data_IF_808452413044
#
_entry.id   IF_808452413044
#
_cell.length_a   1.000
_cell.length_b   1.000
_cell.length_c   1.000
_cell.angle_alpha   90.00
_cell.angle_beta   90.00
_cell.angle_gamma   90.00
#
_symmetry.space_group_name_H-M   'P 1'
#
loop_
_entity.id
_entity.type
_entity.pdbx_description
1 polymer ?
#
# COMPACT_ATOMS: atom_id res chain seq x y z
N UNK A 1 -3.69 -1.79 50.02
CA UNK A 1 -3.32 -2.61 48.65
C UNK A 1 -1.98 -2.60 48.65
N UNK A 2 -1.33 -3.84 47.85
CA UNK A 2 0.43 -3.52 47.61
C UNK A 2 0.13 -2.43 46.03
N UNK A 3 1.63 -1.32 46.66
CA UNK A 3 2.07 -0.68 45.45
C UNK A 3 1.91 -1.33 44.25
N UNK A 4 1.95 -1.06 42.94
CA UNK A 4 2.15 -1.37 41.64
C UNK A 4 3.66 -1.70 41.34
N UNK A 5 4.26 -1.32 42.26
CA UNK A 5 6.05 -1.77 42.17
C UNK A 5 6.00 -2.51 42.97
N UNK A 6 5.72 -2.87 44.14
CA UNK A 6 5.84 -4.13 44.91
C UNK A 6 5.44 -5.60 44.13
N UNK A 7 3.91 -5.10 43.38
CA UNK A 7 3.27 -6.30 42.56
C UNK A 7 4.62 -6.94 41.46
N UNK A 8 4.91 -5.65 41.08
CA UNK A 8 5.95 -6.25 40.13
C UNK A 8 7.19 -6.87 40.40
N UNK A 9 7.93 -6.27 41.86
CA UNK A 9 8.87 -7.25 42.22
C UNK A 9 8.25 -8.48 42.78
N UNK A 10 7.35 -8.62 43.40
CA UNK A 10 6.80 -10.39 43.58
C UNK A 10 6.83 -10.93 42.59
N UNK A 11 6.38 -10.54 41.05
CA UNK A 11 5.86 -11.13 39.64
C UNK A 11 7.37 -11.72 39.06
N UNK A 12 8.40 -10.38 39.57
CA UNK A 12 10.08 -10.82 39.06
C UNK A 12 10.36 -11.96 39.93
N UNK A 13 9.90 -11.97 41.39
CA UNK A 13 11.07 -12.93 42.62
C UNK A 13 10.12 -14.51 42.39
N UNK A 14 8.32 -14.47 41.96
CA UNK A 14 7.80 -15.63 41.72
C UNK A 14 8.63 -16.16 40.42
N UNK A 15 8.91 -15.54 39.09
CA UNK A 15 9.65 -15.80 37.81
C UNK A 15 10.07 -16.75 38.23
N UNK A 16 11.50 -16.53 39.05
CA UNK A 16 12.86 -17.19 39.56
C UNK A 16 12.52 -18.35 40.35
N UNK A 17 11.71 -18.18 40.67
CA UNK A 17 11.86 -19.80 41.87
C UNK A 17 11.01 -20.54 41.06
N UNK A 18 9.90 -20.37 39.84
CA UNK A 18 9.88 -21.51 38.63
C UNK A 18 10.86 -21.87 38.09
N UNK A 19 11.60 -20.72 37.67
CA UNK A 19 12.69 -21.06 36.68
C UNK A 19 13.67 -21.97 37.76
N UNK A 20 13.95 -21.69 39.12
CA UNK A 20 14.68 -22.37 40.11
C UNK A 20 14.35 -24.27 39.95
N UNK A 21 13.15 -24.31 40.52
CA UNK A 21 11.91 -25.16 39.89
C UNK A 21 12.47 -25.95 38.90
N UNK A 22 12.07 -25.59 37.77
CA UNK A 22 12.12 -26.24 36.62
C UNK A 22 13.49 -27.35 36.14
N UNK A 23 14.52 -26.29 36.77
CA UNK A 23 15.94 -26.65 36.44
C UNK A 23 16.57 -27.38 37.73
N UNK A 24 15.50 -28.12 38.66
CA UNK A 24 15.79 -29.25 39.27
C UNK A 24 17.06 -28.32 40.30
N UNK A 25 17.14 -26.89 40.55
CA UNK A 25 17.79 -26.36 41.60
C UNK A 25 17.40 -26.04 43.18
N UNK A 26 16.26 -26.39 42.82
CA UNK A 26 15.12 -26.56 43.89
C UNK A 26 15.05 -27.91 44.83
N UNK A 27 15.34 -28.31 45.88
CA UNK A 27 15.50 -29.67 46.69
C UNK A 27 13.52 -30.00 47.12
N UNK A 28 13.64 -31.17 47.69
CA UNK A 28 12.15 -31.58 47.89
C UNK A 28 11.58 -30.54 49.07
N UNK A 29 12.79 -30.21 50.43
CA UNK A 29 12.29 -29.69 51.33
C UNK A 29 11.78 -28.21 50.94
N UNK A 30 12.45 -27.37 49.77
CA UNK A 30 11.77 -25.82 49.44
C UNK A 30 10.89 -26.10 48.72
N UNK A 31 10.74 -27.12 47.88
CA UNK A 31 9.54 -27.31 47.19
C UNK A 31 8.35 -27.58 47.91
N UNK A 32 8.55 -28.22 48.99
CA UNK A 32 7.53 -28.52 49.87
C UNK A 32 6.68 -27.04 51.04
N UNK A 33 7.93 -26.24 51.19
CA UNK A 33 7.82 -25.10 52.02
C UNK A 33 7.45 -24.18 51.07
N UNK A 34 7.62 -23.31 50.08
CA UNK A 34 7.12 -23.40 48.97
C UNK A 34 5.53 -23.30 48.79
N UNK A 35 4.85 -24.66 48.44
CA UNK A 35 4.03 -25.12 48.53
C UNK A 35 3.02 -24.77 49.49
N UNK A 36 3.55 -24.89 50.29
CA UNK A 36 2.50 -24.95 52.17
C UNK A 36 2.87 -23.17 52.29
N UNK A 37 3.73 -22.35 51.50
CA UNK A 37 3.24 -20.81 52.05
C UNK A 37 2.35 -20.36 50.73
N UNK A 38 1.50 -21.35 50.11
CA UNK A 38 0.81 -21.40 48.82
C UNK A 38 1.11 -20.87 47.57
N UNK A 39 2.66 -21.29 47.27
CA UNK A 39 3.30 -20.99 46.02
C UNK A 39 2.62 -22.38 45.34
N UNK A 40 2.33 -22.07 44.22
CA UNK A 40 1.72 -22.90 43.28
C UNK A 40 2.96 -23.19 41.93
N UNK A 41 3.47 -24.40 42.05
CA UNK A 41 4.21 -24.99 41.23
C UNK A 41 3.30 -25.24 39.62
N UNK A 42 3.93 -25.02 38.49
CA UNK A 42 2.90 -25.39 37.17
C UNK A 42 3.03 -27.23 37.44
N UNK A 43 1.99 -27.66 36.90
CA UNK A 43 2.12 -28.94 37.66
C UNK A 43 3.24 -29.68 36.49
N UNK A 44 3.61 -31.03 36.81
CA UNK A 44 5.03 -31.53 36.41
C UNK A 44 4.60 -31.92 34.68
N UNK A 45 3.44 -32.42 34.62
CA UNK A 45 2.62 -32.95 33.56
C UNK A 45 1.42 -31.70 33.33
N UNK A 46 1.72 -31.32 31.86
CA UNK A 46 0.68 -30.29 31.37
C UNK A 46 -0.16 -31.24 31.38
N UNK A 47 -1.40 -30.67 31.53
CA UNK A 47 -2.91 -31.45 31.38
C UNK A 47 -3.80 -31.30 30.16
N UNK A 48 -3.41 -30.30 29.28
CA UNK A 48 -2.62 -29.66 27.81
C UNK A 48 -2.23 -28.41 27.53
N UNK A 49 -2.32 -28.32 26.30
CA UNK A 49 -1.80 -27.17 25.39
C UNK A 49 -2.88 -26.54 25.08
N UNK A 50 -2.79 -24.64 24.80
CA UNK A 50 -3.41 -24.08 23.74
C UNK A 50 -2.55 -23.41 22.90
N UNK A 51 -2.80 -23.76 21.62
CA UNK A 51 -2.16 -22.75 20.73
C UNK A 51 -2.64 -21.22 20.99
N UNK A 52 -1.44 -20.23 20.96
CA UNK A 52 -2.37 -18.84 21.54
C UNK A 52 -2.67 -18.06 20.39
N UNK A 53 -2.05 -18.94 18.94
CA UNK A 53 -2.81 -17.66 17.98
C UNK A 53 -4.09 -17.63 17.85
N UNK A 54 -4.73 -19.37 17.75
CA UNK A 54 -6.42 -18.96 17.63
C UNK A 54 -6.81 -19.56 18.84
N UNK A 55 -6.22 -20.21 20.11
CA UNK A 55 -6.87 -20.61 21.17
C UNK A 55 -7.69 -21.79 20.98
N UNK A 56 -6.92 -22.95 19.99
CA UNK A 56 -7.38 -24.31 19.80
C UNK A 56 -6.37 -24.94 20.71
N UNK A 57 -7.17 -25.74 22.03
CA UNK A 57 -6.77 -26.64 23.10
C UNK A 57 -6.37 -27.84 22.72
N UNK A 58 -5.80 -28.63 23.16
CA UNK A 58 -5.17 -30.12 22.54
C UNK A 58 -5.14 -30.80 24.00
N UNK A 59 -5.54 -31.43 24.20
CA UNK A 59 -5.81 -32.37 25.57
C UNK A 59 -4.25 -33.18 26.04
N UNK A 60 -3.16 -32.78 24.38
CA UNK A 60 -2.66 -33.91 25.13
C UNK A 60 -1.62 -32.79 24.14
N UNK A 61 -0.15 -33.28 24.52
CA UNK A 61 1.45 -33.11 23.61
C UNK A 61 1.61 -33.40 22.42
N UNK A 62 1.13 -35.04 22.29
CA UNK A 62 0.99 -35.59 21.20
C UNK A 62 -0.14 -35.21 20.46
N UNK A 63 -1.51 -35.03 20.85
CA UNK A 63 -2.45 -34.19 19.24
C UNK A 63 -1.95 -32.67 19.36
N UNK A 64 -1.15 -32.03 19.83
CA UNK A 64 -0.76 -30.96 19.31
C UNK A 64 0.89 -31.06 18.19
N UNK A 65 1.63 -32.30 18.87
CA UNK A 65 2.65 -32.81 17.53
C UNK A 65 2.03 -33.50 16.36
N UNK A 66 1.08 -34.12 16.56
CA UNK A 66 0.14 -35.10 14.94
C UNK A 66 -0.05 -33.81 14.49
N UNK A 67 -0.48 -32.72 15.13
CA UNK A 67 -1.26 -31.54 14.24
C UNK A 67 -0.51 -30.36 13.45
N UNK A 68 0.71 -30.63 14.42
CA UNK A 68 1.96 -29.21 13.47
C UNK A 68 3.18 -29.69 13.50
N UNK A 69 3.50 -31.44 13.79
CA UNK A 69 4.67 -31.86 13.11
C UNK A 69 5.97 -31.57 14.14
N UNK A 70 5.68 -30.39 15.54
CA UNK A 70 6.85 -30.18 16.39
C UNK A 70 7.18 -31.39 17.69
N UNK A 71 8.43 -31.37 17.57
CA UNK A 71 9.15 -32.31 18.85
C UNK A 71 7.92 -32.09 20.24
N UNK A 72 7.45 -33.47 20.31
CA UNK A 72 6.52 -32.61 21.54
C UNK A 72 7.17 -32.24 22.70
N UNK A 73 8.76 -32.64 22.99
CA UNK A 73 9.07 -31.94 24.25
C UNK A 73 9.40 -30.38 23.72
N UNK A 74 9.64 -29.71 22.65
CA UNK A 74 9.62 -28.54 22.18
C UNK A 74 8.62 -27.82 22.40
N UNK A 75 7.58 -28.27 22.03
CA UNK A 75 5.98 -27.80 22.71
C UNK A 75 6.02 -27.52 24.43
N UNK A 76 6.26 -28.66 24.78
CA UNK A 76 6.10 -28.76 26.31
C UNK A 76 7.21 -27.30 27.08
N UNK A 77 8.39 -27.35 26.03
CA UNK A 77 9.21 -26.56 26.63
C UNK A 77 8.65 -24.79 26.86
N UNK A 78 7.66 -24.90 25.61
CA UNK A 78 7.66 -23.45 24.58
C UNK A 78 6.35 -23.17 25.89
N UNK A 79 5.78 -24.19 25.90
CA UNK A 79 3.84 -24.07 26.57
C UNK A 79 4.61 -23.58 28.07
N UNK A 80 5.58 -24.33 28.39
CA UNK A 80 6.06 -23.42 30.00
C UNK A 80 6.50 -22.28 30.08
N UNK A 81 7.02 -21.53 29.40
CA UNK A 81 7.34 -20.50 28.90
C UNK A 81 7.25 -19.70 29.84
N UNK A 82 8.11 -18.32 30.53
CA UNK A 82 7.35 -17.20 31.28
C UNK A 82 7.21 -15.99 30.50
N UNK A 83 7.58 -16.34 28.87
CA UNK A 83 6.95 -15.46 27.64
C UNK A 83 6.84 -16.36 26.78
N UNK A 84 5.48 -16.67 26.84
CA UNK A 84 5.11 -17.59 26.07
C UNK A 84 4.80 -17.28 24.17
N UNK A 85 5.11 -15.57 24.29
CA UNK A 85 5.52 -15.04 23.09
C UNK A 85 6.44 -15.65 22.14
N UNK A 86 7.49 -15.48 22.64
CA UNK A 86 9.12 -15.24 22.13
C UNK A 86 9.67 -17.04 21.86
N UNK A 87 8.69 -17.77 22.36
CA UNK A 87 9.43 -19.45 21.58
C UNK A 87 8.14 -19.88 20.78
N UNK A 88 8.45 -20.34 19.86
CA UNK A 88 7.47 -20.87 18.66
C UNK A 88 8.01 -22.91 18.69
N UNK A 89 6.89 -23.73 18.66
CA UNK A 89 7.28 -24.96 17.97
C UNK A 89 6.54 -25.16 17.05
N UNK A 90 7.28 -25.91 15.91
CA UNK A 90 6.38 -26.19 14.34
C UNK A 90 5.64 -24.25 14.03
N UNK A 91 5.88 -23.56 14.22
CA UNK A 91 5.16 -21.94 13.63
C UNK A 91 4.30 -21.79 14.37
N UNK A 92 4.23 -22.10 15.67
CA UNK A 92 3.43 -22.18 16.65
C UNK A 92 4.11 -21.76 17.95
N UNK A 93 2.56 -20.74 18.76
CA UNK A 93 3.40 -20.76 20.06
C UNK A 93 2.32 -21.22 21.46
N UNK A 94 2.76 -22.02 21.91
CA UNK A 94 2.04 -22.72 23.32
C UNK A 94 2.14 -22.27 24.68
N UNK A 95 1.11 -22.22 25.53
CA UNK A 95 0.94 -21.94 26.75
C UNK A 95 0.08 -23.43 27.08
N UNK A 96 0.43 -23.62 28.27
CA UNK A 96 -0.28 -24.64 29.35
C UNK A 96 -1.67 -24.51 29.28
N UNK A 97 -2.70 -24.97 29.27
CA UNK A 97 -3.63 -24.99 29.34
C UNK A 97 -4.44 -24.55 30.41
N UNK A 98 -3.77 -25.21 31.95
CA UNK A 98 -4.43 -23.98 32.51
C UNK A 98 -4.19 -22.88 32.64
N UNK A 99 -2.94 -22.51 32.69
CA UNK A 99 -2.90 -20.87 32.44
C UNK A 99 -3.50 -20.10 31.20
N UNK A 100 -3.69 -20.74 30.53
CA UNK A 100 -4.83 -20.03 29.64
C UNK A 100 -6.57 -20.30 30.07
N UNK A 101 -6.83 -20.82 30.64
CA UNK A 101 -7.87 -20.59 31.58
C UNK A 101 -7.89 -20.02 32.58
N UNK A 102 -6.76 -19.31 33.00
CA UNK A 102 -6.60 -18.24 34.38
C UNK A 102 -6.51 -16.90 33.81
N UNK A 103 -6.28 -16.93 32.23
CA UNK A 103 -6.40 -15.79 31.52
C UNK A 103 -7.84 -15.23 31.35
N UNK A 104 -8.41 -13.90 31.72
CA UNK A 104 -9.70 -14.04 31.43
C UNK A 104 -9.16 -12.97 30.15
N UNK A 105 -10.19 -13.34 29.36
CA UNK A 105 -10.42 -12.49 27.49
C UNK A 105 -9.73 -11.71 27.27
N UNK A 106 -9.52 -10.65 28.20
CA UNK A 106 -8.65 -9.37 28.01
C UNK A 106 -7.21 -9.34 28.29
N UNK A 107 -7.10 -10.79 28.96
CA UNK A 107 -5.84 -11.87 28.95
C UNK A 107 -4.99 -12.14 27.82
N UNK A 108 -6.26 -12.68 26.99
CA UNK A 108 -5.98 -14.01 26.16
C UNK A 108 -5.99 -12.68 24.51
N UNK A 109 -6.78 -11.96 24.55
CA UNK A 109 -6.69 -10.80 23.79
C UNK A 109 -4.82 -10.20 23.40
N UNK A 110 -4.85 -9.79 24.97
CA UNK A 110 -3.23 -8.98 24.77
C UNK A 110 -2.33 -10.02 24.43
N UNK A 111 -2.13 -11.26 25.00
CA UNK A 111 -1.26 -12.49 24.82
C UNK A 111 -1.02 -12.87 23.20
N UNK A 112 -2.16 -12.89 22.56
CA UNK A 112 -2.80 -12.87 21.22
C UNK A 112 -2.09 -11.76 20.47
N UNK A 113 -2.12 -10.10 20.69
CA UNK A 113 -1.28 -9.22 20.22
C UNK A 113 0.10 -9.61 20.67
N UNK A 114 0.59 -9.83 21.94
CA UNK A 114 1.96 -10.20 22.03
C UNK A 114 2.69 -10.99 21.00
N UNK A 115 1.97 -12.06 20.76
CA UNK A 115 2.74 -13.62 19.43
C UNK A 115 2.90 -12.81 18.12
N UNK A 116 1.68 -12.10 17.89
CA UNK A 116 1.09 -11.21 16.60
C UNK A 116 2.66 -9.98 16.69
N UNK A 117 2.87 -9.07 17.69
CA UNK A 117 3.57 -8.18 17.32
C UNK A 117 4.96 -8.81 17.62
N UNK A 118 5.34 -10.18 17.68
CA UNK A 118 6.75 -10.65 17.66
C UNK A 118 7.27 -11.24 16.27
N UNK A 119 5.99 -12.23 15.68
CA UNK A 119 5.57 -12.67 14.44
C UNK A 119 5.63 -11.40 12.98
N UNK A 120 5.47 -10.08 13.52
CA UNK A 120 5.80 -8.86 12.77
C UNK A 120 7.03 -7.90 13.35
N UNK A 121 8.03 -8.65 13.99
CA UNK A 121 9.24 -8.19 14.19
C UNK A 121 10.08 -7.88 13.19
N UNK A 122 10.68 -6.99 13.04
CA UNK A 122 11.59 -7.28 11.39
C UNK A 122 11.10 -7.00 10.04
N UNK A 123 9.91 -7.03 9.91
CA UNK A 123 8.91 -6.97 8.65
C UNK A 123 8.60 -6.04 8.50
N UNK A 124 8.73 -5.97 7.09
CA UNK A 124 8.39 -4.75 6.23
C UNK A 124 6.51 -4.67 6.18
N UNK A 125 5.72 -3.62 6.12
CA UNK A 125 4.48 -3.89 6.44
C UNK A 125 3.60 -2.75 5.39
N UNK A 126 2.81 -3.08 4.37
CA UNK A 126 2.05 -2.39 3.89
C UNK A 126 0.96 -2.51 5.16
N UNK A 127 1.03 -1.15 5.05
CA UNK A 127 -0.30 -0.71 6.71
C UNK A 127 -1.58 -0.65 5.52
N UNK A 128 -1.92 -0.46 4.11
CA UNK A 128 -3.44 -0.73 3.78
C UNK A 128 -3.59 -2.38 3.42
N UNK A 129 -2.57 -3.05 3.10
CA UNK A 129 -2.86 -4.83 2.39
C UNK A 129 -2.65 -5.38 3.96
N UNK A 130 -1.58 -4.98 4.52
CA UNK A 130 -1.51 -6.19 5.80
C UNK A 130 -0.23 -6.91 5.21
N UNK A 131 0.20 -6.90 4.37
CA UNK A 131 1.47 -7.33 3.29
C UNK A 131 2.54 -7.49 4.18
N UNK A 132 3.38 -8.16 4.76
CA UNK A 132 4.39 -8.32 5.45
C UNK A 132 5.68 -8.83 4.51
N UNK A 133 6.39 -8.20 4.44
CA UNK A 133 7.76 -8.69 3.66
C UNK A 133 8.98 -8.83 4.35
N UNK A 134 10.09 -9.45 4.21
CA UNK A 134 11.21 -10.10 5.12
C UNK A 134 12.20 -8.57 5.42
N UNK A 135 12.21 -8.06 3.70
CA UNK A 135 13.02 -6.77 3.53
C UNK A 135 12.51 -5.79 3.08
N UNK A 136 12.57 -4.80 3.10
CA UNK A 136 12.55 -3.70 1.90
C UNK A 136 12.48 -4.04 0.74
N UNK A 137 13.62 -4.54 -0.23
CA UNK A 137 14.01 -4.58 -1.29
C UNK A 137 12.67 -5.74 -2.02
N UNK A 138 12.31 -6.71 -0.91
CA UNK A 138 11.02 -7.49 -1.13
C UNK A 138 9.83 -6.82 -1.62
N UNK A 139 9.68 -6.12 -0.36
CA UNK A 139 8.63 -4.85 -0.74
C UNK A 139 8.38 -4.13 -1.62
N UNK A 140 9.45 -3.57 -2.02
CA UNK A 140 9.41 -2.66 -3.59
C UNK A 140 9.38 -3.20 -4.57
N UNK A 141 10.06 -4.38 -4.39
CA UNK A 141 9.90 -5.43 -6.07
C UNK A 141 8.18 -5.38 -6.20
N UNK A 142 7.51 -6.35 -5.22
CA UNK A 142 5.90 -6.97 -5.34
C UNK A 142 5.01 -5.51 -5.50
N UNK A 143 5.18 -4.31 -5.55
CA UNK A 143 4.66 -2.99 -5.41
C UNK A 143 5.32 -2.26 -6.55
N UNK A 144 6.28 -2.64 -7.59
CA UNK A 144 7.16 -2.30 -8.89
C UNK A 144 7.60 -0.76 -8.44
N UNK A 145 8.38 -0.79 -7.40
CA UNK A 145 8.75 0.50 -6.68
C UNK A 145 10.49 0.35 -6.44
N UNK A 146 11.07 1.63 -6.51
CA UNK A 146 12.67 0.97 -6.28
C UNK A 146 12.41 1.87 -4.61
N UNK A 147 13.66 0.99 -4.61
CA UNK A 147 14.02 0.92 -2.63
C UNK A 147 14.37 2.44 -1.91
N UNK A 148 15.01 3.31 -3.05
CA UNK A 148 15.07 4.33 -2.34
C UNK A 148 13.91 5.15 -2.28
N UNK A 149 12.85 4.83 -2.63
CA UNK A 149 11.71 5.59 -2.74
C UNK A 149 10.83 4.92 -0.97
N UNK A 150 11.15 3.34 -0.55
CA UNK A 150 10.57 3.00 0.60
C UNK A 150 11.34 3.71 1.80
N UNK A 151 12.80 4.09 1.66
CA UNK A 151 13.82 4.69 2.54
C UNK A 151 13.37 5.74 2.87
N UNK A 152 13.27 6.97 1.56
CA UNK A 152 13.15 8.42 2.26
C UNK A 152 11.77 8.66 2.40
N UNK A 153 10.36 7.71 2.50
CA UNK A 153 9.34 8.28 3.35
C UNK A 153 8.38 7.21 3.84
N UNK A 154 9.35 6.94 4.85
CA UNK A 154 8.92 5.83 6.50
C UNK A 154 8.30 6.89 7.67
N UNK A 155 7.50 7.44 7.04
CA UNK A 155 6.65 8.55 7.77
C UNK A 155 5.60 8.68 7.83
N UNK A 156 4.48 8.17 8.81
CA UNK A 156 3.06 7.82 8.70
C UNK A 156 2.08 8.91 8.00
N UNK A 157 2.85 10.08 7.65
CA UNK A 157 2.26 11.02 7.48
C UNK A 157 2.24 11.73 5.72
N UNK A 158 3.16 10.84 4.67
CA UNK A 158 3.30 10.79 3.19
C UNK A 158 3.40 9.56 2.63
N UNK A 159 2.27 9.59 1.69
CA UNK A 159 1.64 8.51 0.76
C UNK A 159 2.98 8.19 -0.13
N UNK A 160 3.51 6.63 -0.16
CA UNK A 160 4.16 6.04 -0.99
C UNK A 160 3.57 5.56 -2.53
N UNK A 161 3.34 6.59 -3.48
CA UNK A 161 2.48 6.11 -4.52
C UNK A 161 1.01 5.79 -4.00
N UNK A 162 0.68 6.28 -3.14
CA UNK A 162 -0.73 5.72 -2.38
C UNK A 162 -0.81 4.58 -0.77
N UNK A 163 0.61 4.38 -1.08
CA UNK A 163 0.36 3.54 -0.01
C UNK A 163 1.04 3.76 1.61
N UNK A 164 0.81 3.15 2.89
CA UNK A 164 1.69 3.84 3.65
C UNK A 164 2.69 2.36 4.26
N UNK A 165 3.92 2.14 4.77
CA UNK A 165 4.96 1.42 4.53
C UNK A 165 5.03 1.81 6.28
N UNK A 166 4.94 0.63 7.03
CA UNK A 166 5.87 0.86 8.78
C UNK A 166 6.07 -0.74 8.77
N UNK A 167 7.10 -0.30 9.92
CA UNK A 167 7.79 -1.65 10.46
C UNK A 167 6.52 -2.58 10.88
N UNK A 168 6.77 -3.77 11.33
CA UNK A 168 5.32 -4.89 11.65
C UNK A 168 5.29 -4.50 13.39
N UNK A 169 6.61 -4.22 14.42
CA UNK A 169 5.91 -3.75 15.10
C UNK A 169 4.89 -2.57 15.80
N UNK A 170 5.04 -1.65 14.41
CA UNK A 170 4.28 -0.44 14.60
C UNK A 170 2.73 -0.38 14.07
N UNK A 171 2.74 -1.34 12.88
CA UNK A 171 2.05 -1.99 12.11
C UNK A 171 0.92 -3.03 13.09
N UNK A 172 1.60 -3.53 13.74
CA UNK A 172 0.71 -4.45 15.00
C UNK A 172 0.44 -3.34 16.21
N UNK A 173 0.74 -2.01 16.44
CA UNK A 173 -0.21 -1.57 17.26
C UNK A 173 -1.00 -0.72 17.20
N UNK A 174 -1.01 -0.42 15.70
CA UNK A 174 -1.95 0.59 15.12
C UNK A 174 -3.33 -0.19 14.78
N UNK A 175 -2.76 -1.77 14.29
CA UNK A 175 -4.52 -2.55 14.12
C UNK A 175 -4.57 -2.80 14.96
N UNK A 176 -3.99 -2.46 16.39
CA UNK A 176 -4.87 -3.07 17.76
C UNK A 176 -5.70 -1.90 18.61
N UNK A 177 -4.83 -0.57 18.14
CA UNK A 177 -5.05 0.68 19.07
C UNK A 177 -6.05 1.37 17.54
N UNK A 178 -6.14 1.51 16.49
CA UNK A 178 -6.36 2.36 15.65
C UNK A 178 -6.69 2.03 14.46
N UNK A 179 -7.48 0.64 14.49
CA UNK A 179 -8.55 0.20 13.13
C UNK A 179 -9.09 0.95 12.34
N UNK A 180 -9.42 1.77 12.88
CA UNK A 180 -10.11 2.75 11.93
C UNK A 180 -9.25 3.51 10.92
N UNK A 181 -7.83 3.72 11.58
CA UNK A 181 -7.44 4.18 10.62
C UNK A 181 -6.81 3.61 9.44
N UNK A 182 -6.02 2.36 9.63
CA UNK A 182 -6.59 0.83 8.60
C UNK A 182 -6.81 0.92 7.46
N UNK A 183 -8.36 1.11 7.65
CA UNK A 183 -9.44 1.01 7.14
C UNK A 183 -9.89 1.98 6.24
N UNK A 184 -9.45 3.49 7.27
CA UNK A 184 -9.82 4.70 5.89
C UNK A 184 -8.13 4.31 5.09
N UNK A 185 -7.24 4.43 5.28
CA UNK A 185 -6.46 4.06 4.73
C UNK A 185 -6.40 2.90 3.20
N UNK A 186 -7.04 2.16 3.92
CA UNK A 186 -7.65 0.44 2.68
C UNK A 186 -8.77 1.13 1.79
N UNK A 187 -9.34 1.96 2.68
CA UNK A 187 -10.66 2.62 1.59
C UNK A 187 -10.00 3.56 0.72
N UNK A 188 -9.11 4.30 1.21
CA UNK A 188 -8.48 5.84 0.54
C UNK A 188 -7.76 4.94 -0.50
N UNK A 189 -6.93 3.81 -0.58
CA UNK A 189 -6.16 3.07 -1.31
C UNK A 189 -6.84 2.63 -2.67
N UNK A 190 -8.08 1.72 -1.89
CA UNK A 190 -9.18 1.34 -3.36
C UNK A 190 -9.60 2.31 -3.89
N UNK A 191 -10.55 3.43 -3.65
CA UNK A 191 -10.31 4.88 -4.24
C UNK A 191 -9.90 5.01 -5.54
N UNK A 192 -8.23 5.72 -4.63
CA UNK A 192 -7.42 6.16 -5.53
C UNK A 192 -6.25 5.71 -6.52
N UNK A 193 -6.16 4.37 -5.77
CA UNK A 193 -5.33 3.34 -6.59
C UNK A 193 -6.00 2.11 -7.22
N UNK A 194 -6.68 1.83 -6.68
CA UNK A 194 -7.67 0.63 -7.37
C UNK A 194 -9.61 1.42 -7.79
N UNK A 195 -9.30 2.35 -9.18
CA UNK A 195 -10.01 2.86 -9.86
C UNK A 195 -11.13 1.61 -10.16
N UNK A 196 -10.51 0.43 -10.60
CA UNK A 196 -11.41 -0.73 -10.82
C UNK A 196 -10.35 -0.86 -12.23
N UNK A 197 -10.92 -2.20 -13.20
CA UNK A 197 -10.27 -1.86 -14.49
C UNK A 197 -10.10 -0.88 -15.44
N UNK A 198 -9.27 -0.62 -15.89
CA UNK A 198 -9.40 0.27 -16.90
C UNK A 198 -8.85 -0.17 -18.55
N UNK A 199 -9.39 0.54 -20.03
CA UNK A 199 -9.87 0.18 -21.17
C UNK A 199 -8.89 1.14 -21.81
N UNK A 200 -7.95 0.71 -22.69
CA UNK A 200 -7.39 1.41 -23.69
C UNK A 200 -7.98 1.53 -24.87
N UNK A 201 -9.18 2.70 -24.86
CA UNK A 201 -10.54 2.70 -25.57
C UNK A 201 -9.62 2.35 -27.57
N UNK A 202 -8.46 3.09 -27.85
CA UNK A 202 -7.86 2.79 -29.31
C UNK A 202 -7.76 0.94 -29.19
N UNK A 203 -7.43 0.54 -28.30
CA UNK A 203 -6.90 -0.79 -28.93
C UNK A 203 -7.97 -1.48 -28.28
N UNK A 204 -8.98 -1.78 -27.58
CA UNK A 204 -10.33 -2.30 -26.32
C UNK A 204 -9.49 -3.18 -25.56
N UNK A 205 -7.82 -3.09 -25.33
CA UNK A 205 -7.39 -3.99 -24.20
C UNK A 205 -8.19 -3.22 -23.07
N UNK A 206 -8.42 -4.70 -22.71
CA UNK A 206 -8.54 -4.13 -20.58
C UNK A 206 -8.14 -4.79 -19.74
N UNK A 207 -7.53 -3.70 -18.80
CA UNK A 207 -6.17 -4.18 -17.75
C UNK A 207 -7.11 -4.04 -16.34
N UNK A 208 -6.80 -5.10 -15.38
CA UNK A 208 -7.15 -5.11 -14.18
C UNK A 208 -6.71 -3.68 -13.44
N UNK A 209 -6.10 -3.17 -13.65
CA UNK A 209 -5.91 -1.95 -13.06
C UNK A 209 -4.73 -0.98 -13.63
N UNK A 210 -4.62 0.56 -13.77
CA UNK A 210 -4.22 1.55 -14.53
C UNK A 210 -2.48 1.09 -13.83
N UNK A 211 -2.09 0.63 -13.16
CA UNK A 211 -0.77 -0.02 -13.06
C UNK A 211 0.01 -1.29 -14.20
N UNK A 212 -1.01 -1.94 -14.66
CA UNK A 212 -0.93 -3.07 -15.62
C UNK A 212 -0.90 -2.52 -16.19
N UNK A 213 -1.49 -1.13 -16.65
CA UNK A 213 -1.56 -0.40 -18.10
C UNK A 213 -0.61 0.27 -18.09
N UNK A 214 -0.08 1.09 -17.27
CA UNK A 214 1.20 1.85 -17.36
C UNK A 214 2.60 0.81 -17.48
N UNK A 215 2.51 -0.28 -16.83
CA UNK A 215 3.48 -1.61 -17.19
C UNK A 215 3.98 -1.46 -18.65
N UNK A 216 2.78 -2.21 -19.24
CA UNK A 216 2.53 -2.32 -20.70
C UNK A 216 3.19 -1.18 -21.49
N UNK A 217 2.49 0.74 -21.38
CA UNK A 217 3.31 1.53 -21.63
C UNK A 217 4.80 1.72 -21.92
N UNK A 218 5.53 1.02 -20.76
CA UNK A 218 6.64 1.09 -20.60
C UNK A 218 7.36 0.23 -21.01
N UNK A 219 6.84 -1.52 -21.26
CA UNK A 219 7.66 -2.27 -22.27
C UNK A 219 7.11 -1.89 -23.35
N UNK A 220 6.39 -1.20 -23.98
CA UNK A 220 6.71 -0.48 -25.54
C UNK A 220 7.30 0.87 -25.46
N UNK A 221 8.57 1.61 -24.47
CA UNK A 221 9.32 2.52 -24.53
C UNK A 221 8.11 4.09 -24.57
N UNK A 222 7.28 4.13 -24.41
CA UNK A 222 5.77 5.03 -24.39
C UNK A 222 6.09 5.36 -22.66
N UNK A 223 6.94 5.46 -22.12
CA UNK A 223 7.01 5.99 -20.65
C UNK A 223 8.20 5.55 -19.62
N UNK A 224 9.33 6.40 -19.09
CA UNK A 224 10.04 5.77 -18.33
C UNK A 224 10.18 5.47 -16.83
N UNK A 225 8.52 6.30 -16.70
CA UNK A 225 7.90 6.44 -15.02
C UNK A 225 6.47 5.74 -14.96
N UNK A 226 6.91 4.36 -14.53
CA UNK A 226 5.58 3.67 -14.76
C UNK A 226 4.32 4.08 -13.54
N UNK A 227 4.88 4.50 -12.14
CA UNK A 227 4.26 5.19 -10.82
C UNK A 227 4.00 6.56 -11.61
N UNK A 228 4.43 7.29 -12.48
CA UNK A 228 3.60 8.53 -12.41
C UNK A 228 2.65 8.03 -13.86
N UNK A 229 2.98 7.49 -14.67
CA UNK A 229 1.99 7.04 -15.78
C UNK A 229 0.32 6.22 -15.55
N UNK A 230 0.77 5.97 -14.49
CA UNK A 230 -0.46 4.97 -13.43
C UNK A 230 -1.43 6.72 -12.69
N UNK A 231 -1.01 6.78 -12.19
CA UNK A 231 -1.43 8.39 -11.97
C UNK A 231 -2.11 9.26 -13.00
N UNK A 232 -1.42 9.67 -14.03
CA UNK A 232 -2.46 10.35 -15.28
C UNK A 232 -2.72 9.50 -15.82
N UNK A 233 -3.17 7.95 -15.99
CA UNK A 233 -4.15 7.26 -16.67
C UNK A 233 -5.02 7.52 -15.49
N UNK A 234 -5.23 6.99 -14.41
CA UNK A 234 -6.57 7.60 -13.60
C UNK A 234 -6.76 9.04 -13.61
N UNK A 235 -5.75 9.96 -13.80
CA UNK A 235 -6.25 11.27 -13.59
C UNK A 235 -7.15 11.52 -15.51
N UNK A 236 -6.78 11.20 -16.24
CA UNK A 236 -7.66 11.28 -17.39
C UNK A 236 -8.57 10.27 -18.04
N UNK A 237 -8.76 9.27 -17.00
CA UNK A 237 -9.90 8.25 -16.95
C UNK A 237 -11.02 9.13 -17.14
N UNK A 238 -12.06 8.43 -18.38
CA UNK A 238 -13.34 8.63 -18.52
C UNK A 238 -13.36 10.22 -18.83
N UNK A 239 -12.63 10.66 -19.86
CA UNK A 239 -12.26 11.84 -20.46
C UNK A 239 -11.66 11.70 -21.71
N UNK A 240 -12.91 11.90 -22.51
CA UNK A 240 -12.68 11.63 -24.40
C UNK A 240 -11.64 12.75 -24.70
N UNK A 241 -11.46 13.83 -23.77
CA UNK A 241 -10.41 15.08 -24.51
C UNK A 241 -8.88 14.93 -23.97
N UNK A 242 -8.93 14.00 -22.91
CA UNK A 242 -6.94 13.79 -22.55
C UNK A 242 -6.95 12.64 -22.87
N UNK A 243 -5.36 12.23 -22.83
CA UNK A 243 -4.98 11.03 -23.11
C UNK A 243 -3.44 10.91 -21.95
N UNK A 244 -3.29 9.52 -21.86
CA UNK A 244 -1.90 9.55 -21.12
C UNK A 244 -1.49 8.12 -22.10
N UNK A 245 -0.15 8.50 -22.19
CA UNK A 245 0.95 7.27 -23.27
C UNK A 245 0.63 7.57 -24.68
N UNK A 246 -0.32 8.61 -25.10
CA UNK A 246 -1.15 8.62 -26.31
C UNK A 246 -2.14 7.81 -26.44
N UNK A 247 -2.54 7.66 -25.75
CA UNK A 247 -4.23 6.83 -25.47
C UNK A 247 -5.13 7.02 -24.54
N UNK A 248 -6.37 7.33 -25.01
CA UNK A 248 -7.79 7.35 -24.40
C UNK A 248 -8.12 6.21 -23.55
N UNK A 249 -8.22 6.88 -21.75
CA UNK A 249 -8.53 5.72 -20.71
C UNK A 249 -9.71 5.45 -20.61
N UNK A 250 -10.28 4.77 -20.19
CA UNK A 250 -12.04 4.62 -19.98
C UNK A 250 -11.98 3.58 -18.56
N UNK A 251 -13.33 3.57 -17.61
CA UNK A 251 -13.72 2.16 -17.06
C UNK A 251 -14.71 1.84 -18.01
N UNK A 252 -14.61 0.51 -17.90
CA UNK A 252 -15.74 -0.23 -19.00
C UNK A 252 -17.19 0.18 -18.73
N UNK A 253 -17.68 0.65 -17.33
CA UNK A 253 -18.80 1.23 -16.99
C UNK A 253 -19.37 2.42 -18.14
N UNK A 254 -18.42 3.26 -17.99
CA UNK A 254 -18.18 4.63 -18.87
C UNK A 254 -18.13 4.27 -20.44
N UNK A 255 -17.38 3.08 -20.53
CA UNK A 255 -17.08 3.04 -22.38
C UNK A 255 -18.36 2.19 -22.72
N UNK A 256 -19.08 1.34 -21.98
CA UNK A 256 -20.51 0.70 -22.11
C UNK A 256 -21.55 1.79 -22.49
N UNK A 257 -21.61 2.74 -21.33
CA UNK A 257 -22.46 4.20 -21.41
C UNK A 257 -22.24 4.40 -23.26
N UNK A 258 -21.06 4.99 -23.14
CA UNK A 258 -20.50 5.71 -24.36
C UNK A 258 -20.82 4.74 -25.51
N UNK A 259 -20.90 3.90 -25.54
CA UNK A 259 -20.81 2.75 -26.92
C UNK A 259 -22.74 2.83 -27.23
N UNK A 260 -23.04 3.18 -25.72
CA UNK A 260 -24.73 3.60 -26.15
C UNK A 260 -25.27 4.56 -26.57
N UNK A 261 -24.60 5.59 -25.96
CA UNK A 261 -24.90 7.42 -26.12
C UNK A 261 -24.50 7.72 -27.48
N UNK A 262 -23.29 7.33 -27.89
CA UNK A 262 -22.25 7.82 -28.44
C UNK A 262 -21.42 7.06 -29.36
N UNK A 263 -21.90 6.33 -30.21
CA UNK A 263 -21.29 5.29 -30.75
C UNK A 263 -20.27 5.92 -32.23
N UNK A 264 -20.55 6.96 -32.21
CA UNK A 264 -19.76 7.92 -33.52
C UNK A 264 -18.35 8.51 -32.80
N UNK A 265 -18.56 8.94 -31.91
CA UNK A 265 -17.03 9.47 -30.66
C UNK A 265 -16.51 8.34 -30.25
N UNK A 266 -17.29 7.12 -30.07
CA UNK A 266 -16.59 5.96 -29.61
C UNK A 266 -15.66 4.97 -31.13
N UNK A 267 -16.07 5.21 -31.89
CA UNK A 267 -15.50 4.98 -33.34
C UNK A 267 -14.26 5.92 -33.40
N UNK A 268 -14.55 7.48 -33.18
CA UNK A 268 -13.19 8.30 -33.56
C UNK A 268 -12.37 7.90 -32.09
N UNK A 269 -12.61 7.80 -31.17
CA UNK A 269 -11.65 7.79 -29.98
C UNK A 269 -11.13 6.37 -30.58
N UNK A 270 -11.73 4.99 -31.03
CA UNK A 270 -10.52 3.61 -31.69
C UNK A 270 -9.81 4.35 -32.64
N UNK A 271 -10.65 4.78 -33.59
CA UNK A 271 -9.29 5.26 -35.26
C UNK A 271 -8.59 6.08 -35.11
N UNK A 272 -7.87 5.92 -33.32
CA UNK A 272 -6.82 6.90 -33.18
C UNK A 272 -7.06 8.82 -33.43
N UNK A 273 -8.43 8.89 -34.21
CA UNK A 273 -8.34 9.95 -34.65
C UNK A 273 -10.18 10.80 -33.99
N UNK A 274 -9.99 10.75 -32.46
CA UNK A 274 -10.69 12.21 -31.85
C UNK A 274 -9.71 13.45 -31.99
N UNK A 275 -10.00 14.48 -32.47
CA UNK A 275 -8.93 15.93 -32.33
C UNK A 275 -9.14 15.96 -30.60
N UNK A 276 -8.01 16.52 -30.02
CA UNK A 276 -7.11 17.11 -29.41
C UNK A 276 -6.16 17.00 -28.70
N UNK A 277 -5.18 16.95 -28.87
CA UNK A 277 -3.78 17.18 -28.71
C UNK A 277 -2.99 17.88 -29.82
N UNK A 278 -2.67 19.35 -29.43
CA UNK A 278 -2.19 19.97 -30.11
C UNK A 278 -1.83 20.18 -31.45
N UNK A 279 -3.19 20.40 -31.94
CA UNK A 279 -3.45 20.80 -33.82
C UNK A 279 -4.19 21.77 -33.23
N UNK A 280 -4.12 23.28 -32.59
CA UNK A 280 -4.82 24.26 -32.59
C UNK A 280 -3.56 24.93 -33.84
N UNK A 281 -4.51 25.14 -34.70
CA UNK A 281 -3.54 26.14 -35.73
C UNK A 281 -3.14 27.09 -35.21
N UNK A 282 -1.84 28.47 -34.89
CA UNK A 282 -1.71 29.17 -34.49
C UNK A 282 -1.45 30.43 -35.12
N UNK A 283 -1.95 31.66 -35.31
CA UNK A 283 -1.67 32.44 -35.88
C UNK A 283 -0.52 33.51 -35.44
N UNK A 284 1.01 33.99 -36.10
CA UNK A 284 1.25 34.38 -35.44
C UNK A 284 0.32 36.19 -35.68
N UNK A 285 0.34 36.91 -34.68
CA UNK A 285 -0.69 38.22 -35.39
C UNK A 285 0.29 39.19 -36.20
N UNK A 286 1.53 39.29 -35.53
CA UNK A 286 2.01 40.18 -36.52
C UNK A 286 2.44 39.79 -37.67
N UNK A 287 2.16 38.66 -38.01
CA UNK A 287 2.87 38.03 -39.35
C UNK A 287 1.96 37.60 -40.40
N UNK A 288 0.77 37.33 -39.55
CA UNK A 288 -0.32 36.64 -40.22
C UNK A 288 -0.37 35.60 -40.48
N UNK A 289 0.56 34.92 -40.60
CA UNK A 289 1.31 33.81 -40.75
C UNK A 289 0.30 32.28 -39.86
N UNK A 290 -0.07 31.90 -40.59
CA UNK A 290 -1.00 30.45 -39.53
C UNK A 290 0.38 29.00 -39.98
N UNK A 291 0.16 28.47 -38.76
CA UNK A 291 1.04 27.19 -38.54
C UNK A 291 0.32 26.37 -38.15
N UNK A 292 0.05 25.01 -38.78
CA UNK A 292 -0.52 24.12 -37.97
C UNK A 292 -0.61 23.18 -37.10
N UNK A 293 0.42 23.75 -36.15
CA UNK A 293 0.53 23.57 -34.72
C UNK A 293 1.85 24.72 -34.03
N UNK A 294 1.44 24.58 -32.57
CA UNK A 294 2.35 25.18 -31.70
C UNK A 294 3.88 24.95 -32.24
N UNK A 295 4.15 23.23 -32.36
CA UNK A 295 5.71 22.71 -32.90
C UNK A 295 6.00 23.38 -34.25
N UNK A 296 4.84 23.39 -35.36
CA UNK A 296 5.53 23.78 -36.69
C UNK A 296 5.54 25.52 -36.39
N UNK A 297 5.15 26.06 -35.90
CA UNK A 297 5.63 27.38 -35.27
C UNK A 297 6.94 27.32 -34.87
N UNK A 298 7.43 26.52 -33.90
CA UNK A 298 8.22 27.26 -33.15
C UNK A 298 9.62 26.11 -33.86
N UNK A 299 9.42 25.43 -34.92
CA UNK A 299 10.70 24.76 -35.89
C UNK A 299 10.23 25.99 -36.88
N UNK A 300 9.33 26.55 -37.49
CA UNK A 300 9.63 27.21 -38.32
C UNK A 300 10.45 28.60 -37.81
N UNK A 301 10.32 28.96 -36.70
CA UNK A 301 10.93 29.96 -35.83
C UNK A 301 12.49 29.72 -35.05
N UNK A 302 13.14 28.34 -35.87
CA UNK A 302 14.42 27.82 -35.51
C UNK A 302 14.55 27.91 -33.76
N UNK A 303 13.19 27.48 -33.01
CA UNK A 303 13.40 27.80 -31.62
C UNK A 303 13.48 26.21 -30.77
N UNK A 304 14.19 26.27 -29.61
CA UNK A 304 14.33 25.17 -28.76
C UNK A 304 13.81 24.17 -28.92
N UNK A 305 14.01 23.19 -28.99
CA UNK A 305 12.98 21.94 -28.33
C UNK A 305 12.31 22.19 -26.91
N UNK A 306 11.35 22.39 -26.77
CA UNK A 306 10.12 22.49 -25.05
C UNK A 306 9.52 23.72 -25.78
N UNK A 307 10.22 24.83 -26.97
CA UNK A 307 9.55 26.56 -26.82
C UNK A 307 7.95 26.43 -27.35
N UNK A 308 7.11 25.39 -28.21
CA UNK A 308 6.00 25.20 -28.04
C UNK A 308 5.20 25.35 -26.81
N UNK A 309 5.14 25.35 -25.77
CA UNK A 309 4.66 25.18 -24.89
C UNK A 309 4.50 26.45 -24.21
N UNK A 310 4.95 27.46 -24.09
CA UNK A 310 5.43 28.93 -23.69
C UNK A 310 4.43 29.69 -25.11
N UNK A 311 4.25 29.14 -25.98
CA UNK A 311 3.75 29.79 -27.19
C UNK A 311 1.88 29.25 -26.83
N UNK A 312 1.36 28.37 -26.32
CA UNK A 312 0.91 28.22 -26.00
C UNK A 312 0.34 28.77 -24.80
N UNK A 313 1.04 28.90 -23.79
CA UNK A 313 0.64 30.01 -22.93
C UNK A 313 0.37 31.29 -22.66
N UNK A 314 0.69 32.03 -24.16
CA UNK A 314 0.35 33.10 -24.07
C UNK A 314 -0.70 33.55 -25.59
N UNK A 315 -1.20 32.51 -25.63
CA UNK A 315 -2.01 32.23 -27.05
C UNK A 315 -3.63 33.01 -26.54
N UNK A 316 -3.86 34.06 -27.10
CA UNK A 316 -5.37 34.52 -27.23
C UNK A 316 -5.01 35.78 -26.08
N UNK A 317 -3.74 36.07 -25.51
CA UNK A 317 -3.64 37.32 -24.80
C UNK A 317 -3.04 38.37 -25.37
N UNK A 318 -3.69 39.59 -25.00
CA UNK A 318 -3.26 40.57 -25.81
C UNK A 318 -2.13 41.43 -25.28
N UNK A 319 -1.89 41.06 -23.78
CA UNK A 319 -0.84 41.70 -22.62
C UNK A 319 0.44 41.22 -22.80
N UNK A 320 0.63 39.68 -23.28
CA UNK A 320 1.43 38.61 -23.40
C UNK A 320 1.82 38.33 -24.82
N UNK A 321 3.45 38.71 -24.80
CA UNK A 321 4.34 37.60 -26.13
C UNK A 321 4.99 36.62 -25.95
N UNK A 322 5.37 35.88 -26.87
CA UNK A 322 6.28 34.60 -26.42
C UNK A 322 7.27 34.36 -27.96
N UNK A 323 8.51 34.75 -27.78
CA UNK A 323 9.71 34.99 -28.25
C UNK A 323 9.30 36.31 -29.43
N UNK A 324 8.43 37.30 -28.89
CA UNK A 324 8.64 38.41 -29.59
C UNK A 324 7.12 39.15 -30.52
N UNK A 325 6.39 37.69 -30.55
CA UNK A 325 4.98 37.54 -31.13
C UNK A 325 4.03 37.67 -30.45
N UNK A 326 2.97 37.62 -30.93
CA UNK A 326 1.58 37.77 -30.24
C UNK A 326 0.49 36.50 -30.84
N UNK A 327 0.19 35.56 -30.22
CA UNK A 327 -0.10 34.40 -30.69
C UNK A 327 -1.83 34.54 -30.56
N UNK A 328 -2.26 34.08 -31.62
CA UNK A 328 -4.04 33.91 -31.57
C UNK A 328 -4.40 32.42 -31.99
N UNK A 329 -5.25 31.78 -31.42
CA UNK A 329 -5.67 30.70 -31.43
C UNK A 329 -6.74 30.42 -32.98
N UNK A 330 -6.71 29.51 -33.44
CA UNK A 330 -7.39 29.57 -34.51
C UNK A 330 -8.48 27.86 -34.25
N UNK A 331 -9.91 28.67 -34.43
CA UNK A 331 -10.88 27.69 -34.27
C UNK A 331 -10.56 26.73 -35.87
N UNK A 332 -11.24 25.66 -35.96
CA UNK A 332 -11.36 24.34 -36.78
C UNK A 332 -11.87 25.08 -37.71
N UNK A 333 -12.73 25.58 -38.26
CA UNK A 333 -13.17 26.62 -39.23
C UNK A 333 -12.32 27.61 -39.70
N UNK A 334 -11.25 27.96 -39.34
CA UNK A 334 -10.06 28.65 -39.79
C UNK A 334 -10.41 30.16 -39.27
N UNK A 335 -10.98 30.33 -38.30
CA UNK A 335 -11.54 31.41 -37.78
C UNK A 335 -10.60 31.61 -37.03
N UNK A 336 -9.96 33.17 -36.11
CA UNK A 336 -9.43 33.45 -34.84
C UNK A 336 -10.66 33.56 -33.37
N UNK A 337 -9.96 32.61 -32.43
CA UNK A 337 -10.63 32.21 -31.38
C UNK A 337 -10.96 34.23 -30.24
N UNK A 338 -9.98 34.89 -30.93
CA UNK A 338 -9.44 36.20 -29.66
C UNK A 338 -9.82 37.07 -30.36
N UNK A 339 -10.15 37.99 -29.64
CA UNK A 339 -10.61 39.50 -29.95
C UNK A 339 -9.50 40.25 -30.70
N UNK A 340 -8.43 39.82 -31.31
CA UNK A 340 -7.53 40.38 -32.14
C UNK A 340 -8.22 41.01 -33.31
N UNK A 341 -8.29 42.29 -33.84
CA UNK A 341 -8.98 43.03 -35.15
C UNK A 341 -8.23 42.05 -36.29
N UNK A 342 -8.50 41.70 -37.49
CA UNK A 342 -7.37 41.62 -38.36
C UNK A 342 -7.36 43.00 -39.22
N UNK A 343 -6.11 42.82 -38.81
CA UNK A 343 -4.87 43.73 -39.37
C UNK A 343 -4.56 43.23 -40.72
N UNK A 344 -5.05 44.63 -41.84
CA UNK A 344 -5.33 44.07 -43.22
C UNK A 344 -3.88 44.40 -44.17
#
# INVERSE_FOLDING_TARGET
MATSVEARRYQAYAARIRDAWRHGRLDAGQTRRLEAAGFEFEPRRLSGVVRIEDGRRFDTLKAAHDETGAAVGRISVAARSAQPWRRSAGGAHWISAGRWDALGEQGRRRLRGLVEGERLRGLWVCAETGEAYDTMTLAAEAHGMPVSRLQKRNRLDRRNGGVHWVDGVTYGRIRRRHPGLLAAWRRTMRETMLRGPVVCVETGVEYGDAMRAAETLALTGRTRNTPGMRDLINHVRDNPDRRAGGFHWASPEWLARLASADPALLARLRAGSAPKGNRHAIRCVETGTIYPSLRAAAVALGLPAGSATNIGHVAGDPDHVAYGYHWASIADDGTPRDAYPAHG
#
